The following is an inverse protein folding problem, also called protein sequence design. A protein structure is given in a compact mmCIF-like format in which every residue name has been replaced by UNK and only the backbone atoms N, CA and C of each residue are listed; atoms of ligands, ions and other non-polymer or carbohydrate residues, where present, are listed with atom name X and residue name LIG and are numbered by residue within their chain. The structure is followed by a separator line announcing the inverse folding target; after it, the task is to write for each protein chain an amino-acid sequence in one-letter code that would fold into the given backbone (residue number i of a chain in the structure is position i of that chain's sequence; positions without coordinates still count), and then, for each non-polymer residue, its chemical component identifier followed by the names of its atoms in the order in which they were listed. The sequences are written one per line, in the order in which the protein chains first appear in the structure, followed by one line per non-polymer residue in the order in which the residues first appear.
data_IF_228430884610
#
_entry.id   IF_228430884610
#
_cell.length_a   1.000
_cell.length_b   1.000
_cell.length_c   1.000
_cell.angle_alpha   90.00
_cell.angle_beta   90.00
_cell.angle_gamma   90.00
#
_symmetry.space_group_name_H-M   'P 1'
#
loop_
_entity.id
_entity.type
_entity.pdbx_description
1 polymer ?
#
# COMPACT_ATOMS: atom_id res chain seq x y z
N UNK A 1 40.41 -7.34 -1.39
CA UNK A 1 39.88 -5.98 -1.43
C UNK A 1 38.80 -6.54 -2.27
N UNK A 2 37.55 -6.60 -1.90
CA UNK A 2 36.34 -7.10 -2.68
C UNK A 2 36.47 -6.39 -4.28
N UNK A 3 36.19 -6.93 -4.87
CA UNK A 3 36.26 -6.85 -6.23
C UNK A 3 34.76 -6.02 -6.32
N UNK A 4 34.66 -4.51 -6.79
CA UNK A 4 34.01 -3.83 -7.40
C UNK A 4 33.60 -3.47 -8.59
N UNK A 5 32.53 -5.07 -8.56
CA UNK A 5 32.27 -5.55 -9.74
C UNK A 5 30.98 -4.97 -10.30
N UNK A 6 30.95 -4.64 -11.71
CA UNK A 6 29.95 -3.76 -12.09
C UNK A 6 28.80 -4.36 -12.02
N UNK A 7 27.82 -3.67 -11.48
CA UNK A 7 26.80 -4.03 -11.44
C UNK A 7 25.92 -3.58 -13.23
N UNK A 8 25.87 -4.79 -13.26
CA UNK A 8 24.76 -4.76 -15.09
C UNK A 8 23.17 -3.42 -14.65
N UNK A 9 22.87 -2.66 -16.06
CA UNK A 9 22.01 -1.93 -15.91
C UNK A 9 20.33 -2.80 -15.67
N UNK A 10 20.38 -4.10 -16.00
CA UNK A 10 19.54 -5.32 -15.62
C UNK A 10 19.45 -4.93 -13.49
N UNK A 11 20.38 -5.29 -13.37
CA UNK A 11 20.64 -5.98 -11.61
C UNK A 11 20.46 -4.34 -11.11
N UNK A 12 20.44 -3.30 -11.65
CA UNK A 12 20.14 -1.91 -10.57
C UNK A 12 18.64 -1.55 -10.72
N UNK A 13 18.08 -2.45 -12.21
CA UNK A 13 16.96 -2.18 -12.21
C UNK A 13 15.81 -2.51 -11.29
N UNK A 14 16.35 -4.23 -11.25
CA UNK A 14 15.49 -4.99 -10.74
C UNK A 14 15.93 -4.44 -8.96
N UNK A 15 17.41 -4.18 -8.25
CA UNK A 15 16.89 -3.37 -7.04
C UNK A 15 16.06 -2.15 -6.94
N UNK A 16 16.28 -1.41 -8.00
CA UNK A 16 15.53 0.33 -7.67
C UNK A 16 13.99 -0.13 -7.70
N UNK A 17 13.57 -1.46 -8.31
CA UNK A 17 12.21 -1.63 -7.97
C UNK A 17 11.79 -2.41 -6.85
N UNK A 18 12.85 -3.09 -6.41
CA UNK A 18 12.68 -4.04 -5.01
C UNK A 18 12.35 -2.89 -4.31
N UNK A 19 13.46 -1.66 -4.12
CA UNK A 19 13.57 -0.56 -2.89
C UNK A 19 12.41 0.37 -3.06
N UNK A 20 11.51 0.51 -4.55
CA UNK A 20 10.35 0.80 -4.44
C UNK A 20 9.19 0.33 -4.20
N UNK A 21 9.06 -0.78 -4.13
CA UNK A 21 8.38 -1.78 -3.92
C UNK A 21 7.50 -1.90 -1.93
N UNK A 22 9.19 -2.08 -1.85
CA UNK A 22 9.20 -2.16 -0.03
C UNK A 22 8.59 -0.31 0.50
N UNK A 23 9.24 0.14 -0.40
CA UNK A 23 8.91 1.51 0.07
C UNK A 23 7.41 1.96 0.04
N UNK A 24 7.10 1.88 -1.33
CA UNK A 24 5.77 1.81 -1.33
C UNK A 24 4.77 1.11 -0.23
N UNK A 25 4.68 -0.31 0.05
CA UNK A 25 4.10 -0.86 0.67
C UNK A 25 4.49 -0.35 2.50
N UNK A 26 5.34 0.01 2.58
CA UNK A 26 5.78 0.68 3.98
C UNK A 26 4.91 2.34 4.34
N UNK A 27 4.59 3.09 2.73
CA UNK A 27 3.87 4.46 3.09
C UNK A 27 2.56 4.40 2.92
N UNK A 28 2.31 3.41 2.03
CA UNK A 28 0.80 3.32 1.63
C UNK A 28 0.23 1.97 1.75
N UNK A 29 -0.86 2.05 3.24
CA UNK A 29 -1.23 0.96 3.43
C UNK A 29 -2.26 0.37 2.38
N UNK A 30 -2.53 0.65 1.09
CA UNK A 30 -3.58 0.53 0.40
C UNK A 30 -2.82 0.11 -1.24
N UNK A 31 -1.68 -0.32 -1.02
CA UNK A 31 -0.94 -0.79 -2.44
C UNK A 31 -1.92 -1.96 -2.87
N UNK A 32 -2.02 -2.94 -2.95
CA UNK A 32 -2.77 -3.94 -3.20
C UNK A 32 -3.96 -3.62 -3.91
N UNK A 33 -4.69 -2.89 -3.53
CA UNK A 33 -6.24 -2.13 -4.23
C UNK A 33 -5.95 -1.26 -5.28
N UNK A 34 -4.91 -0.40 -4.78
CA UNK A 34 -4.61 0.44 -6.07
C UNK A 34 -4.37 -0.54 -7.13
N UNK A 35 -3.09 -1.62 -6.98
CA UNK A 35 -2.90 -2.01 -8.10
C UNK A 35 -3.83 -2.74 -9.03
N UNK A 36 -4.56 -3.57 -7.96
CA UNK A 36 -5.83 -3.98 -8.15
C UNK A 36 -6.78 -3.09 -9.34
N UNK A 37 -7.12 -1.64 -8.89
CA UNK A 37 -7.65 -1.01 -9.81
C UNK A 37 -7.28 -0.57 -11.10
N UNK A 38 -6.01 -0.84 -11.09
CA UNK A 38 -4.85 0.13 -12.25
C UNK A 38 -5.33 -1.25 -13.00
N UNK A 39 -4.89 -2.69 -12.66
CA UNK A 39 -4.97 -3.59 -13.50
C UNK A 39 -6.15 -3.61 -14.40
N UNK A 40 -7.20 -3.46 -13.33
CA UNK A 40 -8.42 -3.67 -14.53
C UNK A 40 -8.65 -2.75 -15.51
N UNK A 41 -8.42 -1.47 -15.22
CA UNK A 41 -8.12 0.00 -16.10
C UNK A 41 -7.65 -0.85 -17.37
N UNK A 42 -6.11 -1.59 -17.21
CA UNK A 42 -5.36 -2.19 -18.46
C UNK A 42 -6.45 -3.15 -19.25
N UNK A 43 -6.93 -3.94 -17.96
CA UNK A 43 -7.85 -5.10 -19.12
C UNK A 43 -8.88 -4.67 -19.31
N UNK A 44 -9.66 -3.25 -19.58
CA UNK A 44 -11.00 -3.11 -19.80
C UNK A 44 -10.55 -2.00 -20.61
N UNK A 45 -9.44 -1.34 -21.33
CA UNK A 45 -8.90 -0.27 -22.18
C UNK A 45 -9.51 1.14 -21.53
N UNK A 46 -9.50 1.44 -20.02
CA UNK A 46 -10.12 2.32 -18.92
C UNK A 46 -11.17 2.54 -19.03
N UNK A 47 -11.95 1.53 -19.44
CA UNK A 47 -13.61 1.83 -19.37
C UNK A 47 -13.99 1.82 -17.83
N UNK A 48 -13.74 2.81 -17.09
CA UNK A 48 -14.04 3.50 -15.51
C UNK A 48 -15.39 2.74 -14.85
N UNK A 49 -16.10 2.59 -15.16
CA UNK A 49 -17.69 2.13 -14.57
C UNK A 49 -17.21 0.46 -14.55
N UNK A 50 -16.72 -0.43 -15.31
CA UNK A 50 -16.10 -1.65 -15.39
C UNK A 50 -15.11 -1.95 -14.34
N UNK A 51 -15.02 -0.94 -13.65
CA UNK A 51 -13.71 -1.37 -12.42
C UNK A 51 -14.21 -0.63 -11.15
N UNK A 52 -15.44 0.14 -11.42
CA UNK A 52 -16.07 0.67 -10.14
C UNK A 52 -15.87 -0.17 -8.46
N UNK A 53 -15.60 -1.49 -8.90
CA UNK A 53 -15.67 -2.50 -7.42
C UNK A 53 -14.19 -2.23 -6.91
N UNK A 54 -13.45 -1.87 -7.96
CA UNK A 54 -12.17 -2.21 -7.38
C UNK A 54 -11.65 -0.57 -7.40
N UNK A 55 -12.49 0.54 -6.85
CA UNK A 55 -11.83 1.75 -7.17
C UNK A 55 -12.58 1.87 -5.50
N UNK A 56 -14.24 1.48 -5.01
CA UNK A 56 -14.33 1.20 -4.20
C UNK A 56 -14.30 0.73 -3.01
N UNK A 57 -13.30 -0.62 -3.73
CA UNK A 57 -12.17 -1.68 -2.61
C UNK A 57 -11.03 -0.26 -2.04
N UNK A 58 -10.83 0.03 -2.73
CA UNK A 58 -9.29 1.06 -2.76
C UNK A 58 -9.64 2.04 -1.77
N UNK A 59 -11.02 2.99 -2.23
CA UNK A 59 -11.93 3.78 -1.52
C UNK A 59 -11.85 3.64 0.25
N UNK A 60 -12.61 2.30 0.11
CA UNK A 60 -12.30 2.11 1.90
C UNK A 60 -11.19 1.46 2.39
N UNK A 61 -10.51 1.53 1.89
CA UNK A 61 -9.26 0.89 2.58
C UNK A 61 -8.67 2.37 2.42
N UNK A 62 -8.84 3.63 1.98
CA UNK A 62 -8.06 4.69 2.18
C UNK A 62 -8.54 5.34 3.48
N UNK A 63 -10.06 5.38 3.80
CA UNK A 63 -10.63 5.54 4.60
C UNK A 63 -10.79 4.92 5.88
N UNK A 64 -10.69 3.71 6.10
CA UNK A 64 -10.14 2.52 7.07
C UNK A 64 -8.78 3.01 7.71
N UNK A 65 -7.50 3.08 6.57
CA UNK A 65 -6.06 3.71 7.16
C UNK A 65 -6.21 4.87 7.17
N UNK A 66 -6.96 5.83 7.32
CA UNK A 66 -7.01 7.36 7.61
C UNK A 66 -7.87 7.33 8.73
N UNK A 67 -8.92 6.52 9.49
CA UNK A 67 -9.03 6.17 10.54
C UNK A 67 -8.17 6.07 11.26
N UNK A 68 -7.22 4.83 11.30
CA UNK A 68 -6.92 4.34 12.11
C UNK A 68 -4.77 4.99 12.38
N UNK A 69 -4.79 5.68 11.27
CA UNK A 69 -3.72 6.67 11.29
C UNK A 69 -4.38 8.26 12.52
N UNK A 70 -5.34 8.83 12.43
CA UNK A 70 -6.23 9.46 13.16
C UNK A 70 -5.84 8.91 14.61
N UNK A 71 -6.31 7.53 14.97
CA UNK A 71 -6.35 7.11 16.25
C UNK A 71 -5.44 7.08 17.19
N UNK A 72 -4.25 6.53 16.00
CA UNK A 72 -3.00 6.25 16.47
C UNK A 72 -2.40 7.16 17.05
N UNK A 73 -2.93 8.55 15.52
CA UNK A 73 -2.21 10.22 16.27
C UNK A 73 -2.47 10.90 17.71
N UNK A 74 -4.07 10.58 17.78
CA UNK A 74 -4.80 10.88 19.34
C UNK A 74 -3.83 10.02 20.44
N UNK A 75 -3.56 9.01 20.09
CA UNK A 75 -2.53 8.47 21.32
C UNK A 75 -1.38 8.08 21.55
N UNK A 76 -0.87 9.52 20.17
CA UNK A 76 0.84 9.58 20.12
C UNK A 76 1.53 8.74 19.35
N UNK A 77 1.06 7.38 19.19
CA UNK A 77 1.77 5.86 18.85
C UNK A 77 2.26 6.77 17.30
N UNK A 78 3.63 6.32 17.51
CA UNK A 78 4.39 6.20 16.02
C UNK A 78 4.81 5.11 15.41
N UNK A 79 5.47 4.89 14.20
CA UNK A 79 4.98 5.82 13.34
C UNK A 79 3.08 5.39 13.15
N UNK A 80 2.74 6.98 12.64
CA UNK A 80 1.26 6.77 12.33
C UNK A 80 0.61 6.02 11.22
N UNK A 81 1.79 5.62 10.59
CA UNK A 81 1.28 5.02 9.14
C UNK A 81 1.74 3.28 9.98
N UNK A 82 1.03 2.38 10.07
CA UNK A 82 1.50 1.44 10.51
C UNK A 82 2.43 0.74 9.83
N UNK A 83 3.53 -0.04 10.67
CA UNK A 83 4.25 -0.71 9.31
C UNK A 83 3.64 -2.52 9.01
N UNK A 84 3.74 -2.34 7.66
CA UNK A 84 3.59 -3.78 7.17
C UNK A 84 3.09 -5.00 8.14
N UNK A 85 3.86 -5.62 8.96
CA UNK A 85 3.96 -6.23 9.73
C UNK A 85 2.78 -6.72 10.97
N UNK A 86 2.25 -5.17 11.40
CA UNK A 86 1.37 -4.83 12.15
C UNK A 86 0.11 -4.68 11.59
N UNK A 87 0.12 -4.85 10.04
CA UNK A 87 -1.68 -4.13 9.68
C UNK A 87 -2.24 -5.33 10.10
N UNK A 88 -2.40 -6.69 10.09
CA UNK A 88 -3.36 -7.65 9.81
C UNK A 88 -4.16 -7.74 11.12
N UNK A 89 -3.12 -7.20 12.49
CA UNK A 89 -3.19 -7.52 13.91
C UNK A 89 -3.92 -6.12 14.54
N UNK A 90 -3.89 -4.69 13.74
CA UNK A 90 -4.41 -3.44 13.59
C UNK A 90 -5.94 -3.59 13.36
N UNK A 91 -6.13 -4.02 11.84
CA UNK A 91 -7.29 -4.37 11.08
C UNK A 91 -8.22 -5.26 11.91
N UNK A 92 -7.88 -6.19 12.82
CA UNK A 92 -8.49 -6.64 13.87
C UNK A 92 -9.30 -5.65 14.72
N UNK A 93 -8.33 -5.37 15.60
CA UNK A 93 -8.45 -4.48 16.49
C UNK A 93 -9.36 -3.09 15.82
N UNK A 94 -9.14 -2.32 15.07
CA UNK A 94 -9.74 -1.13 14.80
C UNK A 94 -10.82 -1.09 13.67
N UNK A 95 -11.15 -2.44 13.24
CA UNK A 95 -12.22 -2.25 12.20
C UNK A 95 -13.58 -2.70 12.90
N UNK A 96 -13.48 -3.37 13.96
CA UNK A 96 -15.16 -3.08 15.02
C UNK A 96 -15.49 -1.33 15.02
N UNK A 97 -14.04 -0.82 15.43
CA UNK A 97 -14.79 0.83 15.79
C UNK A 97 -14.62 1.79 14.58
N UNK A 98 -14.05 0.91 13.44
CA UNK A 98 -14.65 1.52 11.76
C UNK A 98 -15.76 1.62 11.70
N UNK A 99 -16.76 2.71 12.01
CA UNK A 99 -17.97 2.75 11.01
C UNK A 99 -17.79 3.95 9.37
N UNK A 100 -18.28 3.37 8.58
CA UNK A 100 -17.82 3.21 7.27
C UNK A 100 -18.69 4.64 6.44
#
# INVERSE_FOLDING_TARGET
MADFHQISNAERYEEAKKQFKERSERINPCVKERDLSLKCLDEFYYARRKCQPFFDNYNNCRKFWNFVTKERRKEGIKPYIPPPEEREQLKTEYLPRFKA
#
